data_IF_726221619909
#
_entry.id   IF_726221619909
#
_cell.length_a   1.000
_cell.length_b   1.000
_cell.length_c   1.000
_cell.angle_alpha   90.00
_cell.angle_beta   90.00
_cell.angle_gamma   90.00
#
_symmetry.space_group_name_H-M   'P 1'
#
loop_
_entity.id
_entity.type
_entity.pdbx_description
1 polymer ?
#
# COMPACT_ATOMS: atom_id res chain seq x y z
N UNK A 1 11.74 -7.91 -7.56
CA UNK A 1 12.96 -6.99 -7.09
C UNK A 1 12.57 -7.27 -5.66
N UNK A 2 13.85 -7.55 -4.52
CA UNK A 2 14.70 -8.20 -3.44
C UNK A 2 14.35 -6.14 -2.60
N UNK A 3 13.09 -5.49 -1.97
CA UNK A 3 13.29 -4.33 -1.65
C UNK A 3 13.54 -4.68 -0.25
N UNK A 4 14.24 -3.67 0.70
CA UNK A 4 14.73 -4.07 2.11
C UNK A 4 12.99 -3.44 3.01
N UNK A 5 12.91 -4.26 3.50
CA UNK A 5 11.58 -4.11 4.44
C UNK A 5 11.16 -3.07 5.17
N UNK A 6 12.84 -2.63 5.62
CA UNK A 6 12.58 -1.34 6.24
C UNK A 6 12.94 0.33 5.52
N UNK A 7 13.32 -0.04 4.33
CA UNK A 7 13.28 1.03 3.59
C UNK A 7 11.70 1.02 2.62
N UNK A 8 10.92 2.32 2.65
CA UNK A 8 10.00 2.64 1.55
C UNK A 8 10.76 3.91 0.75
N UNK A 9 10.78 3.35 -0.82
CA UNK A 9 12.11 4.05 -1.42
C UNK A 9 10.57 4.94 -2.05
N UNK A 10 11.35 6.53 -2.37
CA UNK A 10 10.52 7.17 -2.90
C UNK A 10 10.77 7.48 -4.45
N UNK A 11 10.33 6.44 -5.89
CA UNK A 11 10.85 6.35 -7.09
C UNK A 11 10.23 7.75 -8.12
N UNK A 12 10.99 7.91 -8.52
CA UNK A 12 10.75 8.79 -9.73
C UNK A 12 9.75 7.51 -11.07
N UNK A 13 8.89 7.91 -11.90
CA UNK A 13 8.12 7.10 -12.80
C UNK A 13 8.27 7.97 -14.00
N UNK A 14 8.77 9.09 -13.96
CA UNK A 14 9.28 9.98 -15.17
C UNK A 14 10.66 10.36 -14.90
N UNK A 15 11.07 10.51 -16.61
CA UNK A 15 12.21 10.88 -16.72
C UNK A 15 12.02 12.04 -16.74
N UNK A 16 13.47 13.07 -16.29
CA UNK A 16 13.29 14.72 -16.27
C UNK A 16 14.92 15.10 -15.05
N UNK A 17 14.99 16.25 -15.16
CA UNK A 17 15.61 17.12 -13.75
C UNK A 17 14.48 17.34 -12.52
N UNK A 18 14.76 17.22 -11.50
CA UNK A 18 14.69 17.25 -10.37
C UNK A 18 15.24 18.93 -9.96
N UNK A 19 13.65 19.40 -9.58
CA UNK A 19 13.63 20.57 -9.34
C UNK A 19 13.01 20.76 -7.36
N UNK A 20 13.95 21.39 -6.89
CA UNK A 20 13.23 21.15 -5.28
C UNK A 20 12.16 22.30 -5.22
N UNK A 21 11.13 22.36 -4.47
CA UNK A 21 10.12 22.93 -3.73
C UNK A 21 9.74 22.96 -2.43
N UNK A 22 9.26 24.16 -2.11
CA UNK A 22 9.40 24.59 -0.14
C UNK A 22 10.50 23.75 0.38
N UNK A 23 11.77 23.72 -0.33
CA UNK A 23 12.86 23.28 0.60
C UNK A 23 13.59 24.28 1.01
N UNK A 24 13.86 24.52 2.71
CA UNK A 24 14.51 25.47 3.20
C UNK A 24 15.48 24.73 4.02
N UNK A 25 16.99 24.71 4.45
CA UNK A 25 17.40 24.68 5.09
C UNK A 25 17.20 25.25 6.67
N UNK A 26 16.97 24.26 7.49
CA UNK A 26 16.92 24.73 9.10
C UNK A 26 15.27 25.04 9.29
N UNK A 27 14.26 24.91 7.90
CA UNK A 27 13.02 25.41 8.41
C UNK A 27 12.44 23.85 7.80
N UNK A 28 12.47 23.15 6.56
CA UNK A 28 11.48 22.33 5.99
C UNK A 28 13.02 21.05 6.04
N UNK A 29 13.76 21.49 6.08
CA UNK A 29 15.07 19.94 5.90
C UNK A 29 16.38 20.33 6.57
N UNK A 30 17.40 19.42 7.16
CA UNK A 30 18.82 19.73 7.84
C UNK A 30 19.05 18.64 7.01
N UNK A 31 20.52 19.04 6.52
CA UNK A 31 21.48 18.01 6.21
C UNK A 31 22.38 17.60 7.43
N UNK A 32 22.65 16.48 7.57
CA UNK A 32 23.06 15.84 8.09
C UNK A 32 24.59 14.97 7.64
N UNK A 33 25.12 15.27 8.34
CA UNK A 33 26.78 14.49 8.20
C UNK A 33 26.53 13.78 8.45
N UNK A 34 26.70 12.07 7.60
CA UNK A 34 26.83 10.95 7.99
C UNK A 34 28.57 10.38 8.33
N UNK A 35 28.42 10.57 9.46
CA UNK A 35 29.72 9.96 10.71
C UNK A 35 30.82 9.00 9.68
N UNK A 36 30.22 7.90 9.18
CA UNK A 36 30.85 7.07 8.45
C UNK A 36 31.08 7.05 7.17
N UNK A 37 29.89 7.41 5.81
CA UNK A 37 30.82 8.18 4.89
C UNK A 37 31.15 9.40 4.39
N UNK A 38 30.91 11.12 5.45
CA UNK A 38 31.26 12.06 5.14
C UNK A 38 30.54 12.80 4.29
N UNK A 39 29.40 12.19 3.76
CA UNK A 39 28.50 12.67 2.78
C UNK A 39 27.52 13.27 3.66
N UNK A 40 27.18 14.67 3.22
CA UNK A 40 26.22 15.25 3.98
C UNK A 40 24.94 14.94 3.27
N UNK A 41 24.32 14.22 4.09
CA UNK A 41 22.64 13.61 3.79
C UNK A 41 21.52 14.58 4.15
N UNK A 42 20.84 15.24 3.17
CA UNK A 42 19.34 15.70 3.35
C UNK A 42 18.48 15.26 4.12
N UNK A 43 18.12 15.70 5.33
CA UNK A 43 16.65 15.17 6.18
C UNK A 43 15.69 15.69 6.61
N UNK A 44 14.52 15.20 6.19
CA UNK A 44 13.21 16.02 6.20
C UNK A 44 12.92 16.45 7.53
N UNK A 45 12.32 17.69 8.16
CA UNK A 45 12.29 17.60 9.46
C UNK A 45 10.97 17.23 9.64
N UNK A 46 10.42 17.24 11.16
CA UNK A 46 9.22 16.95 10.98
C UNK A 46 8.23 17.95 11.13
N UNK A 47 6.90 17.77 10.90
CA UNK A 47 6.30 18.87 10.72
C UNK A 47 5.66 19.80 11.99
N UNK A 48 6.28 21.04 12.31
CA UNK A 48 5.69 21.85 13.16
C UNK A 48 4.22 22.20 13.20
N UNK A 49 3.68 22.55 13.90
CA UNK A 49 2.39 23.27 14.05
C UNK A 49 2.20 24.46 12.52
N UNK A 50 3.04 24.93 12.58
CA UNK A 50 3.23 26.17 11.63
C UNK A 50 3.44 25.29 10.39
N UNK A 51 3.83 24.16 9.93
CA UNK A 51 3.93 23.77 8.92
C UNK A 51 2.82 22.58 8.40
N UNK A 52 1.64 22.12 9.45
CA UNK A 52 0.65 22.62 9.04
C UNK A 52 -0.53 23.13 8.80
N UNK A 53 -0.09 24.44 9.63
CA UNK A 53 -0.84 25.37 9.10
C UNK A 53 -0.95 26.39 7.89
N UNK A 54 0.26 26.02 7.21
CA UNK A 54 0.69 26.81 5.85
C UNK A 54 1.20 25.76 5.49
N UNK A 55 0.26 25.38 4.29
CA UNK A 55 0.39 24.76 2.97
C UNK A 55 1.78 24.77 1.81
N UNK A 56 2.10 26.29 2.44
CA UNK A 56 3.16 26.78 1.56
C UNK A 56 4.42 25.80 2.15
N UNK A 57 4.91 25.06 3.31
CA UNK A 57 5.94 24.97 3.64
C UNK A 57 6.25 23.58 3.64
N UNK A 58 5.29 22.72 2.65
CA UNK A 58 4.92 21.25 2.97
C UNK A 58 6.54 20.88 1.62
N UNK A 59 7.41 20.49 2.04
CA UNK A 59 8.40 20.08 0.60
C UNK A 59 8.09 19.26 -0.14
N UNK A 60 8.38 19.48 -1.35
CA UNK A 60 8.19 18.14 -2.46
C UNK A 60 9.29 18.73 -3.49
N UNK A 61 9.38 17.52 -4.51
CA UNK A 61 10.05 17.63 -5.68
C UNK A 61 9.15 17.72 -7.02
N UNK A 62 9.58 18.27 -7.77
CA UNK A 62 8.80 18.75 -9.32
C UNK A 62 10.08 18.20 -9.94
N UNK A 63 9.25 17.00 -10.99
CA UNK A 63 10.41 16.79 -12.31
C UNK A 63 9.98 17.92 -13.33
N UNK A 64 11.24 18.92 -14.33
CA UNK A 64 11.21 19.16 -15.04
C UNK A 64 11.69 18.88 -16.60
N UNK A 65 11.30 19.07 -17.51
CA UNK A 65 12.34 18.65 -18.70
C UNK A 65 13.04 19.75 -19.25
N UNK A 66 13.78 19.44 -20.03
CA UNK A 66 15.43 20.23 -20.25
C UNK A 66 14.77 22.08 -20.22
N UNK A 67 13.82 22.74 -20.73
CA UNK A 67 13.12 23.02 -20.88
C UNK A 67 12.78 24.05 -19.38
N UNK A 68 12.76 23.33 -18.20
CA UNK A 68 12.29 23.70 -17.27
C UNK A 68 10.34 23.57 -17.02
N UNK A 69 10.03 22.81 -18.00
CA UNK A 69 8.76 22.79 -17.90
C UNK A 69 8.24 21.44 -16.82
N UNK A 70 7.15 21.58 -16.32
CA UNK A 70 6.58 20.58 -15.70
C UNK A 70 6.59 19.40 -16.11
N UNK A 71 7.10 18.20 -15.85
CA UNK A 71 6.68 16.72 -16.45
C UNK A 71 5.35 16.37 -15.62
N UNK A 72 4.72 15.26 -16.55
CA UNK A 72 3.19 15.19 -15.80
C UNK A 72 3.39 13.61 -16.03
N UNK A 73 2.77 13.05 -14.89
CA UNK A 73 2.63 11.43 -14.75
C UNK A 73 2.06 10.60 -15.94
N UNK A 74 2.55 9.24 -16.28
CA UNK A 74 2.46 8.58 -18.01
C UNK A 74 0.78 8.57 -17.87
N UNK A 75 0.15 9.53 -18.77
CA UNK A 75 -1.37 9.28 -19.00
C UNK A 75 -2.29 9.91 -17.85
N UNK A 76 -1.88 11.11 -16.91
CA UNK A 76 -2.60 12.04 -16.49
C UNK A 76 -1.83 13.37 -16.82
N UNK A 77 -2.67 14.35 -16.48
CA UNK A 77 -2.45 15.79 -16.55
C UNK A 77 -2.08 16.22 -14.82
N UNK A 78 -1.69 15.01 -14.40
CA UNK A 78 -1.20 15.43 -12.87
C UNK A 78 0.66 15.74 -13.01
N UNK A 79 1.05 16.84 -12.71
CA UNK A 79 2.47 17.48 -12.86
C UNK A 79 3.10 16.03 -11.42
N UNK A 80 4.39 15.85 -11.89
CA UNK A 80 5.01 14.67 -11.05
C UNK A 80 5.71 15.78 -10.41
N UNK A 81 4.77 15.94 -9.13
CA UNK A 81 5.08 16.26 -7.67
C UNK A 81 5.09 15.25 -6.77
N UNK A 82 6.43 14.92 -5.99
CA UNK A 82 7.14 13.91 -5.11
C UNK A 82 7.17 14.54 -3.89
N UNK A 83 5.43 14.25 -3.18
CA UNK A 83 6.00 14.57 -1.43
C UNK A 83 6.83 14.21 -0.92
N UNK A 84 7.84 15.09 -0.31
CA UNK A 84 8.32 14.65 0.84
C UNK A 84 8.13 14.49 2.44
N UNK A 85 7.57 13.32 2.79
CA UNK A 85 7.29 13.32 4.05
C UNK A 85 7.98 13.63 5.10
N UNK A 86 7.55 13.87 6.52
CA UNK A 86 8.78 14.16 7.81
C UNK A 86 9.41 12.79 7.44
N UNK A 87 10.85 12.83 8.39
CA UNK A 87 12.15 12.12 8.64
C UNK A 87 12.45 11.31 7.34
N UNK A 88 12.01 12.22 6.21
CA UNK A 88 12.55 11.22 4.29
C UNK A 88 13.82 11.98 4.30
N UNK A 89 14.92 10.95 3.76
CA UNK A 89 15.86 11.26 3.44
C UNK A 89 16.08 11.37 1.99
N UNK A 90 16.40 12.53 1.85
CA UNK A 90 16.57 12.75 -0.27
C UNK A 90 18.17 12.31 -0.43
N UNK A 91 18.25 11.48 -1.48
CA UNK A 91 18.95 10.70 -2.31
C UNK A 91 19.69 11.38 -3.27
N UNK A 92 18.62 12.49 -3.95
CA UNK A 92 19.18 13.04 -5.25
C UNK A 92 19.57 14.55 -5.01
N UNK A 93 20.00 15.63 -5.63
CA UNK A 93 20.17 16.88 -5.88
C UNK A 93 19.28 17.94 -6.94
N UNK A 94 19.25 19.07 -6.59
CA UNK A 94 18.25 20.16 -7.29
C UNK A 94 19.39 19.73 -8.50
N UNK A 95 18.65 19.78 -9.43
CA UNK A 95 19.41 19.63 -11.39
C UNK A 95 19.98 18.53 -11.30
N UNK A 96 19.96 17.43 -10.77
CA UNK A 96 20.08 16.07 -11.03
C UNK A 96 18.79 15.69 -12.26
N UNK A 97 19.70 14.76 -13.04
CA UNK A 97 18.62 14.06 -14.25
C UNK A 97 18.70 12.54 -13.85
N UNK A 98 16.99 12.32 -13.68
CA UNK A 98 16.42 10.78 -12.83
C UNK A 98 15.83 10.56 -14.17
N UNK A 99 16.05 8.81 -13.89
CA UNK A 99 15.50 8.30 -14.99
C UNK A 99 14.43 7.62 -14.19
N UNK A 100 13.74 7.12 -15.09
CA UNK A 100 12.22 5.81 -14.57
C UNK A 100 12.91 5.06 -13.85
N UNK A 101 12.05 4.67 -12.56
CA UNK A 101 12.63 3.91 -11.33
C UNK A 101 14.09 4.24 -10.57
N UNK A 102 14.65 5.51 -10.73
CA UNK A 102 15.57 6.38 -10.22
C UNK A 102 14.58 6.61 -8.89
N UNK A 103 15.59 6.36 -7.60
CA UNK A 103 14.98 6.76 -5.88
C UNK A 103 15.89 8.00 -5.71
N UNK A 104 14.42 8.81 -5.92
CA UNK A 104 14.42 10.23 -4.85
C UNK A 104 14.88 10.53 -3.38
N UNK A 105 14.21 9.72 -2.74
CA UNK A 105 14.51 9.68 -1.61
C UNK A 105 14.26 8.42 -0.84
N UNK A 106 14.37 7.78 0.78
CA UNK A 106 14.58 6.73 1.44
C UNK A 106 13.26 7.46 2.61
N UNK A 107 12.65 6.68 2.97
CA UNK A 107 11.98 6.57 4.52
C UNK A 107 12.22 4.90 5.12
N UNK A 108 13.25 5.83 5.94
CA UNK A 108 13.39 4.55 7.21
C UNK A 108 12.22 4.18 8.26
N UNK A 109 11.37 3.28 8.08
CA UNK A 109 10.54 2.83 8.68
C UNK A 109 11.04 2.35 9.88
N UNK A 110 11.39 3.35 11.16
CA UNK A 110 11.40 2.70 12.14
C UNK A 110 10.11 1.68 12.13
N UNK A 111 10.85 0.50 12.42
CA UNK A 111 9.43 -0.68 12.79
C UNK A 111 8.60 0.10 14.53
N UNK A 112 7.44 0.71 14.28
CA UNK A 112 6.88 0.92 15.36
C UNK A 112 7.21 -0.68 15.81
N UNK A 113 7.91 -0.85 16.87
CA UNK A 113 8.06 -1.87 18.07
C UNK A 113 6.80 -2.50 17.79
N UNK A 114 6.62 -3.95 17.92
CA UNK A 114 6.12 -5.35 17.50
C UNK A 114 5.38 -5.22 16.20
N UNK A 115 5.75 -5.58 14.88
CA UNK A 115 4.88 -6.56 14.43
C UNK A 115 4.46 -7.58 15.27
N UNK A 116 2.84 -7.09 15.00
CA UNK A 116 2.07 -8.04 16.66
C UNK A 116 2.37 -9.58 16.68
N UNK A 117 3.89 -10.13 16.49
CA UNK A 117 4.09 -11.65 16.63
C UNK A 117 3.64 -12.18 17.68
N UNK A 118 2.82 -11.46 18.82
CA UNK A 118 2.93 -11.49 20.44
C UNK A 118 1.42 -12.18 20.28
N UNK A 119 0.95 -11.44 19.15
CA UNK A 119 -0.50 -13.04 19.55
C UNK A 119 -0.25 -14.81 19.46
N UNK A 120 0.80 -14.93 19.17
CA UNK A 120 1.08 -16.34 19.61
C UNK A 120 -0.35 -17.36 18.78
N UNK A 121 -0.45 -18.05 19.70
CA UNK A 121 -2.34 -19.17 19.02
C UNK A 121 -3.74 -18.19 18.60
N UNK A 122 -3.51 -16.97 19.22
CA UNK A 122 -4.69 -16.09 19.24
C UNK A 122 -5.03 -15.67 18.02
N UNK A 123 -3.69 -15.12 17.48
CA UNK A 123 -3.49 -14.91 16.06
C UNK A 123 -4.01 -15.89 14.75
N UNK A 124 -3.55 -17.07 15.23
CA UNK A 124 -3.92 -18.62 14.55
C UNK A 124 -5.37 -18.42 14.23
N UNK A 125 -6.21 -18.36 15.34
CA UNK A 125 -7.27 -18.99 15.64
C UNK A 125 -8.51 -17.80 14.74
N UNK A 126 -8.06 -15.72 15.13
CA UNK A 126 -8.12 -15.06 14.00
C UNK A 126 -8.37 -15.26 13.31
N UNK A 127 -7.34 -15.61 12.28
CA UNK A 127 -6.76 -16.06 10.48
C UNK A 127 -7.94 -17.36 10.14
N UNK A 128 -8.42 -18.44 11.19
CA UNK A 128 -9.28 -19.79 10.48
C UNK A 128 -10.48 -18.92 10.74
N UNK A 129 -10.75 -18.12 12.31
CA UNK A 129 -11.76 -17.33 11.68
C UNK A 129 -12.18 -16.61 11.14
N UNK A 130 -11.19 -16.50 10.16
CA UNK A 130 -11.91 -15.13 9.09
C UNK A 130 -12.17 -13.86 9.79
N UNK A 131 -11.74 -13.71 11.38
CA UNK A 131 -12.57 -12.32 12.26
C UNK A 131 -12.02 -11.13 11.54
N UNK A 132 -12.69 -10.01 11.29
CA UNK A 132 -11.87 -8.71 11.41
C UNK A 132 -11.55 -7.86 12.45
N UNK A 133 -9.80 -7.49 12.45
CA UNK A 133 -9.00 -6.75 12.89
C UNK A 133 -9.70 -6.13 13.75
N UNK A 134 -9.36 -5.26 14.30
CA UNK A 134 -9.72 -3.97 15.57
C UNK A 134 -9.63 -2.90 13.96
N UNK A 135 -7.86 -3.06 13.72
CA UNK A 135 -7.58 -1.97 12.81
C UNK A 135 -7.16 -2.84 11.45
N UNK A 136 -8.05 -2.28 9.88
CA UNK A 136 -8.18 -2.72 9.35
C UNK A 136 -7.32 -1.77 8.33
N UNK A 137 -6.03 -2.28 7.62
CA UNK A 137 -5.77 -2.12 6.30
C UNK A 137 -6.43 -1.54 5.29
N UNK A 138 -6.42 -0.09 5.00
CA UNK A 138 -7.15 0.68 3.70
C UNK A 138 -6.65 -0.46 2.70
N UNK A 139 -7.27 -1.55 1.53
CA UNK A 139 -6.63 -1.84 0.07
C UNK A 139 -7.08 -0.83 -0.86
N UNK A 140 -6.47 -1.19 -2.11
CA UNK A 140 -7.00 -0.66 -3.14
C UNK A 140 -7.95 -1.26 -3.93
N UNK A 141 -9.10 -0.75 -4.13
CA UNK A 141 -10.22 -1.37 -4.96
C UNK A 141 -10.45 -1.64 -6.06
N UNK A 142 -9.41 -0.68 -6.83
CA UNK A 142 -9.77 -0.53 -8.15
C UNK A 142 -7.90 -0.68 -8.75
N UNK A 143 -7.35 -0.70 -9.96
CA UNK A 143 -6.18 -0.27 -10.45
C UNK A 143 -6.57 1.40 -10.87
N UNK A 144 -5.66 1.95 -10.87
CA UNK A 144 -5.02 3.11 -11.36
C UNK A 144 -4.56 4.42 -10.48
N UNK A 145 -4.57 5.62 -10.81
CA UNK A 145 -3.37 6.46 -9.96
C UNK A 145 -4.42 6.89 -8.84
N UNK A 146 -3.84 7.30 -7.94
CA UNK A 146 -3.84 8.02 -6.51
C UNK A 146 -4.25 9.66 -6.66
N UNK A 147 -5.24 10.08 -5.86
CA UNK A 147 -5.07 11.54 -5.76
C UNK A 147 -6.06 11.40 -4.34
N UNK A 148 -5.71 12.58 -3.62
CA UNK A 148 -5.90 13.43 -2.67
C UNK A 148 -7.30 14.66 -3.01
N UNK A 149 -8.33 14.32 -1.86
CA UNK A 149 -9.28 14.89 -2.05
C UNK A 149 -9.55 16.02 -0.76
N UNK A 150 -10.16 16.86 -1.05
CA UNK A 150 -10.52 17.47 -0.18
C UNK A 150 -10.85 16.62 1.40
N UNK A 151 -10.37 16.97 2.36
CA UNK A 151 -10.21 16.36 3.92
C UNK A 151 -11.51 16.26 4.34
N UNK A 152 -12.27 16.03 5.00
CA UNK A 152 -13.54 15.88 5.86
C UNK A 152 -13.32 15.67 6.86
N UNK A 153 -13.95 16.35 7.62
CA UNK A 153 -13.83 16.26 9.61
C UNK A 153 -13.52 14.80 10.20
N UNK A 154 -11.95 14.76 10.43
CA UNK A 154 -11.65 13.03 10.87
C UNK A 154 -11.12 12.39 9.75
N UNK A 155 -11.34 12.42 8.35
CA UNK A 155 -11.25 11.50 7.73
C UNK A 155 -10.59 12.34 6.19
N UNK A 156 -9.14 11.40 5.77
CA UNK A 156 -8.71 11.65 4.50
C UNK A 156 -9.64 11.64 3.34
N UNK A 157 -9.80 12.00 2.06
CA UNK A 157 -10.52 11.07 1.30
C UNK A 157 -9.43 10.94 0.17
N UNK A 158 -9.49 9.62 -0.21
CA UNK A 158 -8.74 9.49 -1.54
C UNK A 158 -9.06 8.53 -2.82
N UNK A 159 -8.92 9.28 -3.74
CA UNK A 159 -9.20 8.60 -5.18
C UNK A 159 -8.94 7.79 -5.92
N UNK A 160 -9.25 6.83 -6.40
CA UNK A 160 -8.59 6.07 -7.06
C UNK A 160 -9.00 6.10 -8.49
N UNK A 161 -8.29 7.03 -9.71
CA UNK A 161 -8.61 6.97 -11.06
C UNK A 161 -8.24 5.93 -12.03
N UNK A 162 -8.93 4.99 -12.54
CA UNK A 162 -8.78 4.10 -13.24
C UNK A 162 -8.95 4.72 -15.04
N UNK A 163 -7.83 4.46 -15.54
CA UNK A 163 -8.03 4.60 -17.18
C UNK A 163 -9.44 4.88 -18.09
N UNK A 164 -10.28 4.51 -17.48
CA UNK A 164 -11.93 4.41 -17.87
C UNK A 164 -12.97 5.04 -17.05
N UNK A 165 -12.53 6.44 -16.77
CA UNK A 165 -13.79 6.67 -15.93
C UNK A 165 -14.19 6.68 -14.53
N UNK A 166 -13.69 5.27 -13.88
CA UNK A 166 -14.12 4.86 -12.70
C UNK A 166 -13.53 5.48 -11.51
N UNK A 167 -14.40 6.63 -10.77
CA UNK A 167 -13.44 7.14 -9.28
C UNK A 167 -13.81 6.30 -8.30
N UNK A 168 -12.52 5.24 -7.62
CA UNK A 168 -13.28 4.84 -6.25
C UNK A 168 -12.51 5.79 -5.08
N UNK A 169 -13.84 6.23 -4.65
CA UNK A 169 -13.64 7.38 -3.20
C UNK A 169 -13.21 6.41 -2.00
N UNK A 170 -12.16 6.64 -1.28
CA UNK A 170 -12.22 5.63 -0.24
C UNK A 170 -11.30 6.82 0.72
N UNK A 171 -12.20 6.74 2.46
CA UNK A 171 -12.28 7.47 3.57
C UNK A 171 -10.99 6.78 4.49
N UNK A 172 -9.76 7.73 5.02
CA UNK A 172 -8.88 6.84 5.71
C UNK A 172 -9.03 7.79 7.13
N UNK A 173 -8.97 7.22 8.10
CA UNK A 173 -8.69 7.84 9.07
C UNK A 173 -7.39 8.63 9.06
N UNK A 174 -7.55 10.15 9.43
CA UNK A 174 -6.59 11.20 9.69
C UNK A 174 -5.28 10.67 10.48
N UNK A 175 -5.13 10.10 11.40
CA UNK A 175 -4.50 9.64 12.45
C UNK A 175 -3.78 8.38 11.70
N UNK A 176 -4.10 7.48 10.69
CA UNK A 176 -3.82 6.33 10.47
C UNK A 176 -2.66 6.60 9.51
N UNK A 177 -1.32 6.12 9.02
CA UNK A 177 -0.17 6.55 8.18
C UNK A 177 -0.41 5.56 6.72
N UNK A 178 -0.39 6.27 6.35
CA UNK A 178 -0.53 5.83 4.38
C UNK A 178 0.94 5.11 3.88
N UNK A 179 0.88 4.12 3.09
CA UNK A 179 1.62 3.75 2.89
C UNK A 179 1.87 3.98 1.18
N UNK A 180 1.55 5.29 0.45
CA UNK A 180 1.35 5.38 -0.68
C UNK A 180 1.31 7.17 -0.83
N UNK A 181 1.58 7.34 -2.13
CA UNK A 181 1.84 9.06 -2.39
C UNK A 181 1.08 9.64 -3.40
N UNK A 182 0.72 11.06 -3.39
CA UNK A 182 -0.45 11.18 -4.67
C UNK A 182 0.31 11.10 -5.71
N UNK A 183 -0.17 10.72 -7.12
CA UNK A 183 0.23 10.28 -8.34
C UNK A 183 0.56 8.89 -8.35
N UNK A 184 0.44 8.08 -7.33
CA UNK A 184 1.49 6.59 -7.71
C UNK A 184 0.29 5.95 -8.04
N UNK A 185 0.91 5.13 -9.15
CA UNK A 185 -0.09 3.79 -9.82
C UNK A 185 -0.36 3.00 -8.81
N UNK A 186 -1.33 2.42 -8.28
CA UNK A 186 -1.47 1.30 -7.72
C UNK A 186 -2.49 0.51 -8.14
N UNK A 187 -2.29 -1.12 -7.99
CA UNK A 187 -2.69 -2.09 -8.58
C UNK A 187 -4.02 -2.76 -7.37
N UNK A 188 -4.96 -3.40 -7.54
CA UNK A 188 -6.22 -3.64 -6.60
C UNK A 188 -5.48 -4.63 -6.15
N UNK A 189 -6.05 -4.65 -4.77
CA UNK A 189 -5.52 -5.15 -3.39
C UNK A 189 -4.37 -5.03 -2.98
N UNK A 190 -3.84 -3.74 -3.17
CA UNK A 190 -2.51 -3.46 -2.75
C UNK A 190 -2.67 -2.07 -1.83
N UNK A 191 -1.97 -2.37 -0.85
CA UNK A 191 -1.66 -1.75 0.78
C UNK A 191 -1.99 -0.66 1.07
N UNK A 192 -3.16 0.60 0.99
CA UNK A 192 -2.97 2.00 0.68
C UNK A 192 -2.27 2.56 2.41
N UNK A 193 -2.82 1.78 3.24
CA UNK A 193 -3.04 2.24 4.71
C UNK A 193 -2.68 1.32 5.41
N UNK A 194 -1.90 1.96 7.02
CA UNK A 194 -1.27 0.35 7.62
C UNK A 194 -2.54 -0.14 8.45
N UNK A 195 -2.41 -1.62 8.61
CA UNK A 195 -3.43 -2.68 9.37
C UNK A 195 -3.25 -3.57 9.12
N UNK A 196 -4.24 -4.51 9.90
CA UNK A 196 -3.92 -5.89 9.52
C UNK A 196 -4.64 -5.97 8.31
N UNK A 197 -4.44 -6.76 7.32
CA UNK A 197 -5.13 -7.33 6.21
C UNK A 197 -6.65 -8.16 6.76
N UNK A 198 -7.06 -8.35 5.65
CA UNK A 198 -8.62 -9.28 5.54
C UNK A 198 -8.32 -10.07 5.14
N UNK A 199 -8.12 -12.02 5.36
CA UNK A 199 -8.64 -12.81 4.45
C UNK A 199 -9.97 -12.52 3.26
N UNK A 200 -11.11 -12.16 3.42
CA UNK A 200 -11.82 -11.64 2.97
C UNK A 200 -11.95 -10.87 1.79
N UNK A 201 -11.29 -9.66 2.56
CA UNK A 201 -10.75 -8.72 1.33
C UNK A 201 -9.67 -8.67 0.13
N UNK A 202 -8.74 -9.42 0.69
CA UNK A 202 -7.86 -10.29 -0.31
C UNK A 202 -8.35 -11.25 -1.50
N UNK A 203 -9.44 -12.24 -0.86
CA UNK A 203 -10.31 -13.34 -1.91
C UNK A 203 -11.17 -12.28 -2.77
N UNK A 204 -11.42 -10.90 -2.27
CA UNK A 204 -12.42 -10.40 -3.49
C UNK A 204 -11.39 -9.51 -3.85
N UNK A 205 -10.37 -9.75 -3.76
CA UNK A 205 -9.83 -8.53 -4.52
C UNK A 205 -8.37 -8.95 -5.20
N UNK A 206 -7.55 -9.65 -4.92
CA UNK A 206 -6.83 -10.43 -5.50
C UNK A 206 -6.68 -11.79 -5.81
N UNK A 207 -7.71 -12.62 -5.28
CA UNK A 207 -8.43 -13.94 -5.30
C UNK A 207 -7.91 -15.15 -4.36
N UNK A 208 -8.07 -16.49 -4.99
CA UNK A 208 -7.64 -17.49 -4.63
C UNK A 208 -6.41 -18.06 -3.96
N UNK A 209 -5.67 -17.89 -5.08
CA UNK A 209 -4.11 -18.01 -4.86
C UNK A 209 -3.18 -16.83 -3.86
N UNK A 210 -3.79 -15.71 -3.67
CA UNK A 210 -3.08 -14.88 -3.07
C UNK A 210 -3.76 -15.04 -1.33
N UNK A 211 -4.99 -15.30 -1.34
CA UNK A 211 -5.34 -15.65 0.22
C UNK A 211 -4.96 -16.49 0.83
N UNK A 212 -4.68 -18.07 -0.32
CA UNK A 212 -4.26 -18.79 0.21
C UNK A 212 -2.26 -18.77 0.74
N UNK A 213 -1.64 -18.14 -0.04
CA UNK A 213 -0.24 -17.25 0.22
C UNK A 213 -0.12 -16.49 1.69
N UNK A 214 -1.00 -15.81 1.70
CA UNK A 214 -1.18 -14.66 2.78
C UNK A 214 -1.67 -15.75 4.44
N UNK A 215 -2.54 -16.76 3.73
CA UNK A 215 -2.71 -17.07 5.30
C UNK A 215 -1.67 -18.24 5.51
N UNK A 216 -0.85 -18.82 4.53
CA UNK A 216 0.03 -19.99 4.78
C UNK A 216 1.31 -19.23 5.48
N UNK A 217 1.70 -18.15 4.71
CA UNK A 217 2.38 -17.58 5.20
C UNK A 217 2.48 -16.74 6.67
N UNK A 218 1.16 -16.26 7.21
CA UNK A 218 1.03 -15.44 8.46
C UNK A 218 0.93 -17.01 9.39
N UNK A 219 0.41 -17.76 9.22
CA UNK A 219 0.25 -19.22 9.88
C UNK A 219 1.75 -19.96 10.25
N UNK A 220 2.59 -19.34 9.75
CA UNK A 220 3.97 -20.13 9.27
C UNK A 220 5.04 -19.16 10.14
N UNK A 221 4.84 -18.21 9.74
CA UNK A 221 5.73 -17.17 10.80
C UNK A 221 5.22 -17.14 12.32
N UNK A 222 3.85 -17.68 12.52
CA UNK A 222 3.78 -18.19 14.38
C UNK A 222 4.86 -19.10 14.51
N UNK A 223 4.65 -20.37 13.87
CA UNK A 223 5.02 -21.56 13.95
C UNK A 223 6.50 -21.57 14.29
N UNK A 224 7.11 -21.35 12.95
CA UNK A 224 8.55 -20.78 13.23
C UNK A 224 9.21 -20.04 13.75
N UNK A 225 8.23 -18.55 14.44
CA UNK A 225 8.71 -18.05 15.41
C UNK A 225 8.68 -18.80 16.69
N UNK A 226 7.96 -19.72 17.08
CA UNK A 226 7.69 -21.08 18.03
C UNK A 226 8.81 -22.18 18.16
N UNK A 227 9.62 -22.25 17.05
CA UNK A 227 10.41 -23.02 16.82
C UNK A 227 10.49 -24.26 15.93
N UNK A 228 8.90 -24.39 15.66
CA UNK A 228 7.81 -25.40 14.99
C UNK A 228 8.17 -25.27 13.34
N UNK A 229 8.57 -26.26 12.60
CA UNK A 229 8.44 -26.24 11.10
C UNK A 229 7.12 -27.27 11.16
N UNK A 230 6.32 -26.36 10.25
CA UNK A 230 5.38 -27.27 9.51
C UNK A 230 5.18 -26.92 8.48
N UNK A 231 4.99 -28.47 7.14
CA UNK A 231 5.11 -28.08 5.92
C UNK A 231 3.72 -27.31 5.87
N UNK A 232 3.61 -26.65 4.47
CA UNK A 232 2.26 -25.76 3.95
C UNK A 232 1.40 -26.57 3.77
N UNK A 233 1.75 -27.85 3.40
CA UNK A 233 0.31 -28.77 3.05
C UNK A 233 -0.09 -28.90 3.74
N UNK A 234 -0.22 -28.85 5.30
CA UNK A 234 -0.72 -29.14 6.21
C UNK A 234 -1.87 -27.88 6.59
N UNK A 235 -1.46 -26.92 6.68
CA UNK A 235 -2.21 -25.59 6.51
C UNK A 235 -3.20 -25.56 5.10
N UNK A 236 -2.31 -26.26 4.08
CA UNK A 236 -3.38 -25.80 2.79
C UNK A 236 -4.65 -26.59 2.83
N UNK A 237 -5.04 -27.87 3.89
CA UNK A 237 -5.84 -28.56 4.14
C UNK A 237 -7.03 -27.77 4.41
N UNK A 238 -6.67 -27.43 6.07
CA UNK A 238 -7.43 -26.24 6.54
C UNK A 238 -8.36 -25.27 5.96
N UNK A 239 -7.55 -24.49 4.52
CA UNK A 239 -7.63 -23.42 3.85
C UNK A 239 -8.63 -24.28 2.51
N UNK A 240 -8.33 -25.63 2.42
CA UNK A 240 -9.37 -26.06 1.20
C UNK A 240 -10.73 -26.22 1.77
N UNK A 241 -10.69 -26.26 3.48
CA UNK A 241 -12.17 -26.32 3.88
C UNK A 241 -12.74 -25.09 4.17
N UNK A 242 -11.63 -23.99 4.31
CA UNK A 242 -12.41 -22.90 4.13
C UNK A 242 -13.36 -22.26 3.43
N UNK A 243 -12.54 -22.59 2.30
CA UNK A 243 -12.70 -22.03 0.79
C UNK A 243 -13.58 -23.05 0.43
N UNK A 244 -14.75 -24.05 1.13
CA UNK A 244 -15.20 -24.99 0.23
C UNK A 244 -16.88 -24.63 -0.09
N UNK A 245 -16.96 -23.24 0.37
CA UNK A 245 -18.47 -22.92 -0.33
C UNK A 245 -18.29 -21.63 -1.05
N UNK A 246 -19.10 -21.85 -2.27
CA UNK A 246 -19.25 -20.48 -3.41
C UNK A 246 -20.53 -19.58 -3.37
N UNK A 247 -20.81 -18.56 -3.46
CA UNK A 247 -22.00 -17.61 -3.71
C UNK A 247 -21.97 -17.63 -4.90
N UNK A 248 -23.43 -18.16 -5.25
CA UNK A 248 -24.18 -18.02 -6.76
C UNK A 248 -23.94 -16.46 -6.86
N UNK A 249 -23.71 -15.99 -8.05
CA UNK A 249 -23.60 -14.45 -8.69
C UNK A 249 -25.02 -14.68 -9.60
N UNK A 250 -25.11 -15.70 -10.49
CA UNK A 250 -25.80 -15.78 -11.50
C UNK A 250 -25.99 -16.86 -11.43
N UNK A 251 -27.48 -17.75 -11.37
CA UNK A 251 -27.74 -19.09 -11.55
C UNK A 251 -27.79 -19.30 -13.11
N UNK A 252 -28.11 -18.90 -13.92
CA UNK A 252 -27.99 -19.46 -15.45
C UNK A 252 -29.45 -20.09 -15.76
N UNK A 253 -29.13 -21.57 -16.20
CA UNK A 253 -30.16 -22.19 -16.18
C UNK A 253 -30.44 -23.48 -15.13
N UNK A 254 -29.43 -23.34 -14.13
CA UNK A 254 -29.42 -24.00 -12.97
C UNK A 254 -30.73 -23.85 -11.92
N UNK A 255 -30.81 -24.77 -11.32
CA UNK A 255 -31.90 -24.55 -9.87
C UNK A 255 -31.25 -23.28 -8.90
N UNK A 256 -30.30 -22.72 -8.76
CA UNK A 256 -29.77 -22.13 -7.75
C UNK A 256 -30.36 -20.91 -7.59
N UNK A 257 -30.24 -20.48 -6.84
CA UNK A 257 -30.74 -18.96 -6.13
C UNK A 257 -29.12 -18.09 -6.13
N UNK A 258 -29.53 -16.54 -7.22
CA UNK A 258 -28.30 -15.24 -6.54
C UNK A 258 -28.35 -14.78 -5.01
N UNK A 259 -27.35 -15.19 -4.82
CA UNK A 259 -26.64 -15.01 -3.32
C UNK A 259 -26.53 -16.16 -2.92
N UNK A 260 -26.92 -17.57 -3.06
CA UNK A 260 -26.78 -18.92 -2.18
C UNK A 260 -25.35 -19.17 -2.12
N UNK A 261 -25.41 -19.35 -1.14
CA UNK A 261 -23.94 -20.16 -0.53
C UNK A 261 -24.47 -21.52 -0.60
N UNK A 262 -23.96 -22.63 -1.70
CA UNK A 262 -23.67 -23.83 -2.04
C UNK A 262 -21.99 -24.78 -1.78
N UNK A 263 -22.35 -25.59 -1.93
CA UNK A 263 -20.96 -26.10 -1.69
C UNK A 263 -20.39 -26.35 -3.06
N UNK A 264 -18.93 -25.89 -3.05
CA UNK A 264 -18.10 -25.77 -4.53
C UNK A 264 -18.66 -26.99 -5.13
N UNK A 265 -18.52 -28.78 -5.05
CA UNK A 265 -18.58 -29.70 -5.26
C UNK A 265 -19.58 -30.02 -6.58
N UNK A 266 -21.32 -29.59 -5.91
CA UNK A 266 -22.28 -29.82 -5.55
C UNK A 266 -22.35 -28.55 -7.29
N UNK A 267 -21.90 -27.41 -7.23
CA UNK A 267 -21.98 -26.37 -7.88
C UNK A 267 -21.63 -26.72 -9.39
N UNK A 268 -19.44 -27.57 -9.38
CA UNK A 268 -19.34 -28.58 -10.27
C UNK A 268 -20.10 -29.46 -10.88
N UNK A 269 -20.61 -30.74 -10.09
CA UNK A 269 -21.61 -31.32 -11.24
C UNK A 269 -22.67 -30.76 -11.86
N UNK A 270 -23.34 -30.10 -11.48
CA UNK A 270 -24.51 -29.38 -11.78
C UNK A 270 -24.20 -29.00 -13.31
N UNK A 271 -22.84 -27.91 -13.26
CA UNK A 271 -22.23 -27.45 -13.97
C UNK A 271 -21.67 -28.13 -14.78
N UNK A 272 -21.22 -29.69 -14.92
CA UNK A 272 -21.18 -30.47 -16.12
C UNK A 272 -22.34 -31.18 -16.51
N UNK A 273 -23.83 -30.91 -16.01
CA UNK A 273 -24.71 -31.98 -16.15
C UNK A 273 -25.29 -30.88 -17.26
N UNK A 274 -25.07 -29.23 -17.61
CA UNK A 274 -25.96 -27.98 -18.23
C UNK A 274 -24.71 -28.27 -19.58
#
# INVERSE_FOLDING_TARGET
ANWDPHIMPIISEVYGYVKFSSIVNGKTVVYKNDELTGLSVMVVLEYNEFVFKNKDFRPFLTVVDAYHKPVYFPGTDIIAHYLLPPKAVVLVKEGEEIKIGSILARISQEIGKTKDITGGLPRVIDLFEARKPKELAGLAEVNGVVTFGKDSRGKKRLYIKSRGIKICEIMIPKWRQLNIFEGEYVFKGDVISYGSKIPHDILRLRGLSEVTNYIVNEIQDVYRLQGVNINDKHIEVIIRQMLRKVIIKHPGDSHFLPGEKVELSRVKIINEQL
#
